data_IF_127439901585
#
_entry.id   IF_127439901585
#
_cell.length_a   1.000
_cell.length_b   1.000
_cell.length_c   1.000
_cell.angle_alpha   90.00
_cell.angle_beta   90.00
_cell.angle_gamma   90.00
#
_symmetry.space_group_name_H-M   'P 1'
#
loop_
_entity.id
_entity.type
_entity.pdbx_description
1 polymer ?
#
# COMPACT_ATOMS: atom_id res chain seq x y z
N UNK A 1 -15.49 24.99 -48.29
CA UNK A 1 -16.81 24.81 -49.36
C UNK A 1 -16.05 23.58 -49.67
N UNK A 2 -17.59 22.65 -49.91
CA UNK A 2 -18.10 21.90 -51.28
C UNK A 2 -16.50 21.55 -52.06
N UNK A 3 -15.95 19.86 -52.33
CA UNK A 3 -16.61 18.44 -52.54
C UNK A 3 -16.94 18.71 -54.15
N UNK A 4 -16.50 17.51 -54.73
CA UNK A 4 -16.80 16.97 -56.03
C UNK A 4 -15.90 16.48 -56.57
N UNK A 5 -15.74 14.88 -56.36
CA UNK A 5 -14.89 14.13 -57.20
C UNK A 5 -15.96 13.81 -58.48
N UNK A 6 -15.38 13.82 -59.65
CA UNK A 6 -16.30 13.64 -61.07
C UNK A 6 -16.39 12.08 -60.99
N UNK A 7 -17.53 11.86 -62.10
CA UNK A 7 -17.85 10.60 -62.79
C UNK A 7 -17.02 9.76 -63.43
N UNK A 8 -17.18 8.20 -63.45
CA UNK A 8 -16.73 7.75 -64.17
C UNK A 8 -17.07 7.66 -65.71
N UNK A 9 -15.87 6.76 -66.58
CA UNK A 9 -16.84 6.04 -67.59
C UNK A 9 -15.73 5.61 -68.09
N UNK A 10 -15.75 4.18 -68.85
CA UNK A 10 -15.32 3.80 -70.12
C UNK A 10 -14.79 2.15 -70.01
N UNK A 11 -15.55 1.70 -70.41
CA UNK A 11 -15.18 0.27 -70.65
C UNK A 11 -14.59 -0.32 -71.46
N UNK A 12 -13.81 -1.17 -71.09
CA UNK A 12 -13.02 -2.28 -71.98
C UNK A 12 -13.75 -4.13 -71.77
N UNK A 13 -13.88 -4.28 -72.97
CA UNK A 13 -14.57 -6.03 -72.43
C UNK A 13 -13.20 -7.25 -72.28
N UNK A 14 -13.30 -7.74 -71.20
CA UNK A 14 -12.31 -9.21 -71.37
C UNK A 14 -13.08 -10.25 -71.41
N UNK A 15 -13.11 -11.38 -72.36
CA UNK A 15 -13.11 -12.76 -71.98
C UNK A 15 -12.99 -13.19 -71.07
N UNK A 16 -14.44 -13.81 -69.96
CA UNK A 16 -14.01 -14.64 -68.89
C UNK A 16 -14.06 -16.04 -69.98
N UNK A 17 -13.18 -17.10 -69.92
CA UNK A 17 -13.27 -18.29 -70.05
C UNK A 17 -13.83 -19.06 -68.39
N UNK A 18 -15.23 -19.41 -68.50
CA UNK A 18 -15.60 -20.25 -67.78
C UNK A 18 -14.76 -21.27 -66.86
N UNK A 19 -13.96 -21.50 -66.23
CA UNK A 19 -13.20 -22.69 -65.87
C UNK A 19 -14.61 -22.94 -64.61
N UNK A 20 -15.11 -23.96 -64.15
CA UNK A 20 -15.72 -24.53 -63.40
C UNK A 20 -14.92 -25.14 -63.10
N UNK A 21 -14.36 -24.66 -61.91
CA UNK A 21 -13.26 -25.46 -60.85
C UNK A 21 -14.70 -26.64 -60.04
N UNK A 22 -14.89 -27.78 -60.72
CA UNK A 22 -15.21 -28.95 -59.05
C UNK A 22 -14.20 -28.72 -58.45
N UNK A 23 -14.29 -27.67 -57.29
CA UNK A 23 -13.78 -27.94 -55.77
C UNK A 23 -14.85 -28.91 -55.15
N UNK A 24 -14.75 -30.18 -55.46
CA UNK A 24 -14.58 -31.16 -54.48
C UNK A 24 -14.59 -30.29 -52.88
N UNK A 25 -15.47 -30.28 -52.32
CA UNK A 25 -16.15 -29.78 -50.86
C UNK A 25 -15.54 -30.88 -50.38
N UNK A 26 -14.47 -30.97 -49.84
CA UNK A 26 -13.47 -31.36 -48.68
C UNK A 26 -14.45 -31.07 -47.42
N UNK A 27 -15.49 -32.00 -46.58
CA UNK A 27 -15.84 -31.65 -45.23
C UNK A 27 -14.64 -31.77 -44.69
N UNK A 28 -14.26 -30.23 -44.36
CA UNK A 28 -13.42 -29.80 -43.23
C UNK A 28 -14.50 -30.42 -42.15
N UNK A 29 -13.67 -31.66 -41.73
CA UNK A 29 -14.09 -32.39 -40.25
C UNK A 29 -13.88 -31.01 -39.19
N UNK A 30 -14.69 -30.95 -39.10
CA UNK A 30 -14.30 -29.84 -37.59
C UNK A 30 -14.03 -30.38 -36.92
N UNK A 31 -12.25 -30.08 -36.40
CA UNK A 31 -11.73 -30.52 -35.20
C UNK A 31 -12.38 -30.88 -34.44
N UNK A 32 -12.57 -31.45 -33.37
CA UNK A 32 -13.10 -31.35 -31.95
C UNK A 32 -12.76 -30.23 -31.24
N UNK A 33 -13.77 -29.82 -30.76
CA UNK A 33 -13.27 -28.03 -30.07
C UNK A 33 -13.01 -28.84 -28.99
N UNK A 34 -11.44 -28.23 -28.42
CA UNK A 34 -11.00 -28.74 -27.31
C UNK A 34 -11.98 -28.83 -26.05
N UNK A 35 -11.82 -29.87 -25.13
CA UNK A 35 -12.79 -29.75 -24.05
C UNK A 35 -12.74 -28.65 -23.38
N UNK A 36 -13.80 -27.96 -23.41
CA UNK A 36 -14.06 -26.66 -22.57
C UNK A 36 -13.28 -26.79 -21.13
N UNK A 37 -12.35 -26.01 -20.56
CA UNK A 37 -11.19 -26.19 -19.49
C UNK A 37 -12.33 -25.60 -18.43
N UNK A 38 -12.80 -26.90 -17.33
CA UNK A 38 -13.64 -27.32 -16.52
C UNK A 38 -12.94 -25.93 -15.37
N UNK A 39 -13.21 -25.09 -15.03
CA UNK A 39 -13.18 -24.40 -13.71
C UNK A 39 -13.52 -24.87 -12.24
N UNK A 40 -12.74 -26.05 -11.60
CA UNK A 40 -13.50 -26.55 -10.95
C UNK A 40 -13.68 -26.15 -9.48
N UNK A 41 -15.00 -26.44 -8.75
CA UNK A 41 -15.56 -25.66 -7.75
C UNK A 41 -14.86 -26.26 -6.77
N UNK A 42 -14.38 -25.00 -5.92
CA UNK A 42 -13.74 -25.04 -4.53
C UNK A 42 -14.85 -24.91 -3.39
N UNK A 43 -15.05 -25.59 -2.65
CA UNK A 43 -16.08 -25.94 -1.36
C UNK A 43 -15.43 -24.99 -0.54
N UNK A 44 -16.69 -24.19 0.08
CA UNK A 44 -15.64 -23.30 1.52
C UNK A 44 -15.69 -24.39 2.54
N UNK A 45 -14.71 -23.86 3.65
CA UNK A 45 -14.19 -24.73 5.20
C UNK A 45 -15.84 -24.81 5.51
N UNK A 46 -16.67 -25.77 6.23
CA UNK A 46 -17.20 -25.77 7.15
C UNK A 46 -17.07 -25.65 8.77
N UNK A 47 -15.64 -25.20 8.65
CA UNK A 47 -15.72 -24.56 10.12
C UNK A 47 -14.66 -23.27 10.42
N UNK A 48 -14.44 -22.63 10.70
CA UNK A 48 -13.65 -21.57 11.10
C UNK A 48 -13.18 -20.95 11.92
N UNK A 49 -12.58 -19.86 12.42
CA UNK A 49 -12.46 -19.27 14.06
C UNK A 49 -11.94 -18.07 13.64
N UNK A 50 -12.06 -16.83 14.00
CA UNK A 50 -11.09 -15.95 13.82
C UNK A 50 -10.64 -15.16 15.75
N UNK A 51 -9.46 -15.41 15.38
CA UNK A 51 -8.39 -14.80 17.24
C UNK A 51 -9.13 -16.28 18.09
N UNK A 52 -9.42 -17.19 17.63
CA UNK A 52 -9.99 -18.16 18.59
C UNK A 52 -11.27 -17.92 19.24
N UNK A 53 -11.98 -16.99 18.03
CA UNK A 53 -13.26 -16.87 18.17
C UNK A 53 -14.14 -17.53 16.93
N UNK A 54 -15.11 -18.30 17.54
CA UNK A 54 -15.89 -19.08 16.78
C UNK A 54 -16.81 -18.38 15.47
N UNK A 55 -16.60 -18.48 13.97
CA UNK A 55 -17.80 -18.46 12.98
C UNK A 55 -18.97 -19.49 13.10
N UNK A 56 -20.16 -18.22 13.10
CA UNK A 56 -21.30 -19.40 13.27
C UNK A 56 -22.08 -19.30 12.08
N UNK A 57 -21.18 -20.43 11.37
CA UNK A 57 -21.44 -20.85 10.29
C UNK A 57 -22.47 -21.68 9.62
N UNK A 58 -23.58 -21.97 10.60
CA UNK A 58 -24.83 -23.20 10.29
C UNK A 58 -25.99 -21.96 10.70
N UNK A 59 -25.29 -20.15 10.68
CA UNK A 59 -26.56 -19.69 10.27
C UNK A 59 -26.18 -19.62 8.97
N UNK A 60 -27.19 -19.79 7.87
CA UNK A 60 -27.36 -19.21 6.36
C UNK A 60 -26.71 -17.88 5.93
N UNK A 61 -27.12 -16.87 7.06
CA UNK A 61 -26.74 -15.42 6.32
C UNK A 61 -24.94 -15.54 6.46
N UNK A 62 -24.86 -16.03 7.38
CA UNK A 62 -23.48 -15.88 8.01
C UNK A 62 -23.14 -16.81 6.50
N UNK A 63 -23.02 -17.96 6.66
CA UNK A 63 -22.46 -18.65 5.99
C UNK A 63 -22.59 -18.18 3.98
N UNK A 64 -23.50 -17.35 3.74
CA UNK A 64 -23.57 -17.04 2.38
C UNK A 64 -22.75 -15.45 1.91
N UNK A 65 -22.66 -15.00 2.75
CA UNK A 65 -21.59 -13.77 3.13
C UNK A 65 -20.48 -14.47 3.49
N UNK A 66 -19.72 -15.01 4.20
CA UNK A 66 -18.39 -15.95 3.87
C UNK A 66 -18.16 -16.59 2.52
N UNK A 67 -19.05 -17.39 1.84
CA UNK A 67 -19.11 -18.17 0.61
C UNK A 67 -18.72 -17.27 -0.73
N UNK A 68 -19.79 -15.74 -0.53
CA UNK A 68 -18.96 -15.25 -1.50
C UNK A 68 -17.64 -14.88 -1.71
N UNK A 69 -17.36 -14.11 -0.45
CA UNK A 69 -16.00 -13.63 -0.23
C UNK A 69 -14.77 -14.73 -0.43
N UNK A 70 -15.33 -16.00 -0.09
CA UNK A 70 -14.44 -17.31 -0.25
C UNK A 70 -13.94 -17.62 -1.77
N UNK A 71 -15.14 -17.62 -2.33
CA UNK A 71 -15.27 -17.93 -3.92
C UNK A 71 -14.63 -16.91 -4.73
N UNK A 72 -14.96 -15.31 -4.47
CA UNK A 72 -13.94 -14.52 -4.88
C UNK A 72 -12.61 -15.03 -5.21
N UNK A 73 -12.00 -14.98 -3.54
CA UNK A 73 -10.69 -14.72 -3.89
C UNK A 73 -10.05 -16.19 -3.65
N UNK A 74 -10.57 -17.49 -3.38
CA UNK A 74 -9.70 -18.68 -3.94
C UNK A 74 -9.90 -18.97 -5.80
N UNK A 75 -10.45 -18.21 -6.34
CA UNK A 75 -10.35 -18.20 -7.84
C UNK A 75 -9.39 -16.66 -8.17
N UNK A 76 -8.82 -15.86 -7.28
CA UNK A 76 -8.21 -14.84 -7.46
C UNK A 76 -6.64 -15.22 -7.58
N UNK A 77 -6.34 -16.40 -8.54
CA UNK A 77 -4.72 -16.88 -8.35
C UNK A 77 -3.49 -16.04 -8.50
N UNK A 78 -3.85 -15.02 -9.10
CA UNK A 78 -2.16 -14.32 -9.33
C UNK A 78 -2.45 -13.06 -7.63
N UNK A 79 -3.63 -13.31 -7.48
CA UNK A 79 -3.77 -12.27 -5.96
C UNK A 79 -2.92 -13.27 -4.57
N UNK A 80 -3.55 -14.37 -4.53
CA UNK A 80 -3.29 -15.51 -3.89
C UNK A 80 -1.83 -16.01 -3.91
N UNK A 81 -1.16 -16.41 -5.19
CA UNK A 81 0.26 -16.06 -5.26
C UNK A 81 1.27 -15.44 -4.84
N UNK A 82 0.37 -14.06 -4.99
CA UNK A 82 1.46 -13.03 -4.87
C UNK A 82 1.39 -12.79 -3.47
N UNK A 83 0.15 -13.02 -2.37
CA UNK A 83 0.12 -13.15 -1.02
C UNK A 83 1.08 -14.66 -0.30
N UNK A 84 1.29 -15.80 -1.10
CA UNK A 84 1.94 -16.19 -0.69
C UNK A 84 3.83 -16.27 -0.79
N UNK A 85 3.71 -15.37 -1.72
CA UNK A 85 5.13 -14.68 -2.23
C UNK A 85 6.02 -13.97 -0.62
N UNK A 86 4.59 -12.69 -0.84
CA UNK A 86 4.98 -11.95 0.41
C UNK A 86 4.79 -12.20 1.80
N UNK A 87 3.67 -13.29 2.02
CA UNK A 87 3.59 -13.60 3.33
C UNK A 87 5.21 -14.45 4.01
N UNK A 88 5.91 -15.09 3.11
CA UNK A 88 7.04 -16.14 3.12
C UNK A 88 8.09 -14.83 3.69
N UNK A 89 7.75 -13.28 2.94
CA UNK A 89 8.48 -12.49 3.64
C UNK A 89 8.65 -11.88 5.28
N UNK A 90 6.91 -11.46 5.06
CA UNK A 90 6.49 -10.92 6.45
C UNK A 90 6.14 -11.31 7.73
N UNK A 91 5.10 -12.77 7.45
CA UNK A 91 4.25 -13.60 8.47
C UNK A 91 5.41 -13.88 9.81
N UNK A 92 6.66 -14.15 9.20
CA UNK A 92 7.66 -14.94 10.18
C UNK A 92 7.68 -13.25 11.36
N UNK A 93 8.36 -12.36 11.13
CA UNK A 93 8.19 -10.89 12.03
C UNK A 93 6.97 -11.00 12.40
N UNK A 94 6.05 -10.55 11.80
CA UNK A 94 4.73 -10.70 11.85
C UNK A 94 4.36 -11.76 13.62
N UNK A 95 4.56 -12.89 13.37
CA UNK A 95 4.11 -13.22 14.22
C UNK A 95 5.22 -13.54 15.69
N UNK A 96 6.19 -13.52 15.38
CA UNK A 96 7.14 -12.78 16.43
C UNK A 96 7.00 -11.79 17.24
N UNK A 97 6.14 -10.98 16.30
CA UNK A 97 5.83 -9.36 16.88
C UNK A 97 4.46 -9.87 17.72
N UNK A 98 3.65 -10.32 17.46
CA UNK A 98 1.84 -10.48 17.74
C UNK A 98 2.60 -11.96 18.74
N UNK A 99 2.95 -13.05 19.17
CA UNK A 99 3.42 -13.35 20.09
C UNK A 99 3.86 -12.89 20.98
N UNK A 100 5.03 -11.98 21.13
CA UNK A 100 5.79 -10.93 21.77
C UNK A 100 4.61 -10.13 22.88
N UNK A 101 3.79 -9.81 22.25
CA UNK A 101 2.51 -8.98 22.47
C UNK A 101 1.45 -9.76 23.54
N UNK A 102 1.61 -11.21 23.54
CA UNK A 102 0.69 -12.02 23.62
C UNK A 102 -0.73 -11.51 22.90
N UNK A 103 -0.79 -11.12 21.87
CA UNK A 103 -1.97 -10.84 20.79
C UNK A 103 -2.25 -12.11 19.64
N UNK A 104 -3.01 -12.42 19.32
CA UNK A 104 -3.74 -13.60 18.33
C UNK A 104 -3.06 -13.25 17.10
N UNK A 105 -2.83 -14.71 16.32
CA UNK A 105 -1.57 -14.80 14.92
C UNK A 105 -2.45 -14.35 14.14
N UNK A 106 -3.57 -14.47 14.01
CA UNK A 106 -4.44 -13.74 12.99
C UNK A 106 -5.12 -12.43 12.73
N UNK A 107 -4.05 -11.78 13.85
CA UNK A 107 -4.38 -10.43 13.14
C UNK A 107 -3.06 -10.13 12.04
N UNK A 108 -2.66 -10.79 11.64
CA UNK A 108 -1.88 -10.70 10.55
C UNK A 108 -2.17 -10.46 9.11
N UNK A 109 -3.60 -11.37 9.12
CA UNK A 109 -4.45 -11.77 7.88
C UNK A 109 -4.92 -9.44 7.76
N UNK A 110 -5.29 -8.78 8.92
CA UNK A 110 -5.87 -7.33 8.63
C UNK A 110 -4.77 -7.16 7.89
N UNK A 111 -3.56 -7.28 7.98
CA UNK A 111 -2.58 -6.58 7.05
C UNK A 111 -2.28 -7.08 5.69
N UNK A 112 -2.40 -7.94 5.36
CA UNK A 112 -3.52 -8.86 3.75
C UNK A 112 -4.85 -8.21 3.64
N UNK A 113 -5.34 -7.60 4.12
CA UNK A 113 -6.74 -7.83 4.13
C UNK A 113 -6.93 -6.15 3.51
N UNK A 114 -5.86 -5.14 4.16
CA UNK A 114 -5.57 -3.71 4.40
C UNK A 114 -4.90 -2.98 2.90
N UNK A 115 -3.49 -4.11 2.25
CA UNK A 115 -2.87 -3.49 1.57
C UNK A 115 -2.10 -4.60 0.81
N UNK A 116 -2.61 -6.10 0.80
CA UNK A 116 -1.73 -7.29 0.30
C UNK A 116 -0.26 -7.29 1.02
N UNK A 117 0.07 -6.99 2.03
CA UNK A 117 1.24 -6.83 2.74
C UNK A 117 2.36 -6.06 1.76
N UNK A 118 1.45 -4.64 1.34
CA UNK A 118 2.19 -3.35 0.47
C UNK A 118 3.01 -2.77 1.28
N UNK A 119 4.15 -2.17 1.62
CA UNK A 119 4.45 -1.09 2.08
C UNK A 119 3.81 0.23 1.49
N UNK A 120 3.86 0.46 0.37
CA UNK A 120 4.14 1.62 -0.21
C UNK A 120 2.44 1.80 -0.77
N UNK A 121 1.15 1.24 -0.36
CA UNK A 121 -0.16 0.88 -0.38
C UNK A 121 -1.06 2.61 -0.17
N UNK A 122 -1.68 3.01 -1.02
CA UNK A 122 -2.53 4.76 -0.36
C UNK A 122 -3.73 4.27 -1.55
N UNK A 123 -4.61 4.52 -0.56
CA UNK A 123 -6.38 4.14 -1.03
C UNK A 123 -6.45 5.70 -1.30
N UNK A 124 -7.31 5.86 -2.64
CA UNK A 124 -7.99 7.20 -3.18
C UNK A 124 -8.56 8.11 -1.37
N UNK A 125 -9.15 7.60 -0.46
CA UNK A 125 -9.64 7.77 0.79
C UNK A 125 -8.10 8.46 1.57
N UNK A 126 -7.38 8.35 1.05
CA UNK A 126 -5.92 8.96 1.62
C UNK A 126 -5.38 7.81 2.76
N UNK A 127 -6.09 6.81 3.12
CA UNK A 127 -5.05 5.52 3.59
C UNK A 127 -3.85 5.26 3.14
N UNK A 128 -2.85 4.97 4.14
CA UNK A 128 -1.61 4.55 3.60
C UNK A 128 -0.56 3.73 4.40
N UNK A 129 0.13 2.88 3.72
CA UNK A 129 0.46 1.84 4.26
C UNK A 129 0.12 0.45 4.31
N UNK A 130 1.28 -0.32 5.33
CA UNK A 130 0.64 -1.89 5.17
C UNK A 130 -0.48 -1.80 5.91
N UNK A 131 -0.80 -0.79 6.43
CA UNK A 131 -1.75 -1.40 7.71
C UNK A 131 -2.99 -0.09 7.54
N UNK A 132 -2.78 0.47 6.31
CA UNK A 132 -4.09 1.96 5.60
C UNK A 132 -4.79 2.45 6.43
N UNK A 133 -3.77 3.47 7.40
CA UNK A 133 -3.65 4.09 8.55
C UNK A 133 -4.65 5.43 7.68
N UNK A 134 -5.64 5.96 7.94
CA UNK A 134 -6.04 7.16 7.68
C UNK A 134 -5.04 7.91 8.09
N UNK A 135 -5.01 9.74 8.17
CA UNK A 135 -3.70 10.27 8.87
C UNK A 135 -4.29 11.16 10.17
N UNK A 136 -5.44 11.16 10.74
CA UNK A 136 -5.93 11.14 11.87
C UNK A 136 -5.88 10.52 12.92
N UNK A 137 -6.22 9.12 12.49
CA UNK A 137 -5.87 7.24 13.34
C UNK A 137 -4.33 7.55 13.22
N UNK A 138 -3.49 7.70 12.27
CA UNK A 138 -1.87 7.41 12.61
C UNK A 138 -1.51 8.45 13.35
N UNK A 139 -1.63 9.54 13.42
CA UNK A 139 -1.42 10.23 14.15
C UNK A 139 -1.39 10.05 16.07
N UNK A 140 -2.91 9.36 16.10
CA UNK A 140 -3.15 9.04 17.59
C UNK A 140 -2.18 8.23 18.43
N UNK A 141 -2.03 7.01 17.24
CA UNK A 141 -0.68 6.63 17.65
C UNK A 141 0.20 6.10 16.97
N UNK A 142 0.80 7.64 16.73
CA UNK A 142 2.22 8.25 17.04
C UNK A 142 2.78 8.00 15.72
N UNK A 143 1.90 8.17 14.75
CA UNK A 143 2.71 8.19 13.15
C UNK A 143 2.64 9.71 12.76
N UNK A 144 3.88 10.49 13.11
CA UNK A 144 4.06 11.66 12.05
C UNK A 144 3.76 11.63 10.37
N UNK A 145 3.37 12.46 10.10
CA UNK A 145 2.93 12.90 8.93
C UNK A 145 2.91 14.98 8.20
N UNK A 146 3.87 14.90 7.75
CA UNK A 146 4.72 16.12 6.93
C UNK A 146 4.67 16.40 5.54
N UNK A 147 5.02 16.95 5.11
CA UNK A 147 5.31 17.33 3.16
C UNK A 147 6.39 16.21 2.80
N UNK A 148 7.22 15.76 3.97
CA UNK A 148 8.15 15.34 3.28
C UNK A 148 8.34 13.98 4.29
N UNK A 149 7.42 13.49 4.82
CA UNK A 149 8.07 12.53 6.20
C UNK A 149 6.21 11.77 5.83
N UNK A 150 5.76 10.45 5.86
CA UNK A 150 4.57 10.05 6.17
C UNK A 150 5.06 8.61 7.03
N UNK A 151 5.08 8.64 8.22
CA UNK A 151 5.12 7.42 9.01
C UNK A 151 4.25 5.73 8.37
N UNK A 152 3.73 6.42 8.06
CA UNK A 152 2.74 5.44 8.08
C UNK A 152 3.03 4.37 6.69
N UNK A 153 4.04 4.48 6.11
CA UNK A 153 4.56 3.74 4.73
C UNK A 153 5.56 2.96 5.55
N UNK A 154 6.18 3.41 6.53
CA UNK A 154 7.30 2.19 7.50
C UNK A 154 6.56 1.50 8.40
N UNK A 155 6.88 0.38 7.84
CA UNK A 155 5.63 -1.05 8.44
C UNK A 155 6.31 -1.38 9.63
N UNK A 156 7.78 -1.23 9.92
CA UNK A 156 8.07 -1.75 11.33
C UNK A 156 7.00 -0.11 12.33
N UNK A 157 6.91 0.57 12.31
CA UNK A 157 6.20 1.68 12.92
C UNK A 157 5.02 1.58 13.03
N UNK A 158 3.98 1.29 11.71
CA UNK A 158 2.59 1.20 11.27
C UNK A 158 2.21 -0.10 11.75
N UNK A 159 2.86 -1.41 12.06
CA UNK A 159 2.80 -2.40 12.82
C UNK A 159 2.81 -2.16 14.27
N UNK A 160 3.82 -1.34 14.68
CA UNK A 160 3.68 -1.39 16.35
C UNK A 160 2.31 -0.63 16.78
N UNK A 161 2.06 0.49 15.77
CA UNK A 161 0.89 1.56 16.12
C UNK A 161 -0.60 0.84 15.94
N UNK A 162 -0.80 -0.41 14.59
CA UNK A 162 -1.57 -1.21 13.94
C UNK A 162 -1.91 -2.00 15.22
N UNK A 163 -0.96 -2.60 15.94
CA UNK A 163 -1.16 -3.68 17.17
C UNK A 163 -1.70 -2.87 18.41
N UNK A 164 -0.90 -1.85 18.78
CA UNK A 164 -1.16 -0.96 19.85
C UNK A 164 -3.11 -0.46 19.53
N UNK A 165 -3.24 -0.38 18.49
CA UNK A 165 -5.05 0.51 18.01
C UNK A 165 -5.87 -0.90 17.95
N UNK A 166 -5.44 -2.19 17.46
CA UNK A 166 -6.45 -3.60 17.70
C UNK A 166 -6.20 -3.56 19.07
N UNK A 167 -5.49 -3.57 19.97
CA UNK A 167 -5.52 -3.79 21.39
C UNK A 167 -6.48 -3.17 22.26
N UNK A 168 -6.03 -1.82 21.74
CA UNK A 168 -7.33 -0.95 22.51
C UNK A 168 -8.93 -1.13 21.88
N UNK A 169 -9.19 -1.51 20.85
CA UNK A 169 -10.29 -1.93 20.22
C UNK A 169 -10.90 -2.94 20.81
N UNK A 170 -10.08 -3.95 21.32
CA UNK A 170 -10.08 -5.24 21.72
C UNK A 170 -10.53 -4.81 23.22
N UNK A 171 -9.91 -3.97 23.81
CA UNK A 171 -10.56 -3.50 25.44
C UNK A 171 -11.59 -2.69 25.41
N UNK A 172 -11.52 -2.43 24.29
CA UNK A 172 -13.21 -1.42 24.75
C UNK A 172 -14.26 -2.99 24.21
N UNK A 173 -14.14 -3.56 23.06
CA UNK A 173 -15.60 -4.85 22.72
C UNK A 173 -15.24 -5.76 23.35
N UNK A 174 -14.29 -6.52 23.95
CA UNK A 174 -14.06 -8.07 24.30
C UNK A 174 -14.22 -8.66 23.41
N UNK A 175 -14.24 -8.22 22.30
CA UNK A 175 -14.25 -9.09 21.21
C UNK A 175 -13.99 -8.73 19.43
N UNK A 176 -12.59 -9.30 19.29
CA UNK A 176 -11.63 -9.49 18.30
C UNK A 176 -12.37 -9.11 16.90
N UNK A 177 -13.73 -9.68 16.62
CA UNK A 177 -14.58 -9.53 15.33
C UNK A 177 -15.09 -7.99 15.60
N UNK A 178 -15.38 -7.80 16.08
CA UNK A 178 -15.55 -6.18 16.04
C UNK A 178 -14.45 -5.26 16.44
N UNK A 179 -13.57 -5.51 17.31
CA UNK A 179 -12.50 -4.76 17.64
C UNK A 179 -11.72 -4.95 15.99
N UNK A 180 -11.75 -5.47 14.80
CA UNK A 180 -11.18 -5.66 13.97
C UNK A 180 -12.96 -4.53 12.78
N UNK A 181 -13.64 -4.98 12.95
CA UNK A 181 -14.73 -4.20 12.10
C UNK A 181 -14.62 -2.66 12.46
N UNK A 182 -14.62 -2.22 14.05
CA UNK A 182 -13.96 -1.24 14.46
C UNK A 182 -12.68 -0.58 13.74
N UNK A 183 -11.69 -1.43 13.25
CA UNK A 183 -10.29 -0.93 12.76
C UNK A 183 -10.49 -0.07 11.55
N UNK A 184 -11.37 -1.14 10.55
CA UNK A 184 -12.02 -0.54 9.16
C UNK A 184 -13.06 0.41 9.14
N UNK A 185 -14.34 0.41 10.04
CA UNK A 185 -15.16 1.56 10.40
C UNK A 185 -15.34 2.45 11.31
N UNK A 186 -14.66 2.41 11.98
CA UNK A 186 -14.13 3.55 13.19
C UNK A 186 -15.01 2.84 14.44
N UNK A 187 -14.76 2.88 15.84
CA UNK A 187 -14.76 2.39 17.00
C UNK A 187 -16.56 2.87 17.52
N UNK A 188 -16.23 4.24 17.29
CA UNK A 188 -17.51 5.29 17.03
C UNK A 188 -18.92 4.55 16.80
N UNK A 189 -18.28 4.34 15.10
CA UNK A 189 -19.75 3.62 14.46
C UNK A 189 -20.08 2.02 14.76
N UNK A 190 -19.17 1.35 15.30
CA UNK A 190 -19.53 0.10 15.42
C UNK A 190 -20.20 0.16 17.23
N UNK A 191 -19.78 1.06 18.18
CA UNK A 191 -20.33 1.74 19.44
C UNK A 191 -21.81 2.43 19.12
N UNK A 192 -22.37 3.28 18.10
CA UNK A 192 -23.27 3.19 17.99
C UNK A 192 -24.31 2.31 17.40
N UNK A 193 -23.94 1.67 16.46
CA UNK A 193 -24.88 0.58 15.74
C UNK A 193 -25.34 -0.50 16.54
N UNK A 194 -24.29 -0.80 17.82
CA UNK A 194 -24.62 -2.05 19.22
C UNK A 194 -24.96 -0.69 20.05
N UNK A 195 -25.29 0.15 19.79
CA UNK A 195 -26.63 0.42 21.08
C UNK A 195 -27.91 0.62 20.64
N UNK A 196 -28.03 1.17 19.20
CA UNK A 196 -29.12 1.20 18.60
C UNK A 196 -29.93 -0.20 18.10
N UNK A 197 -29.00 -0.86 17.75
CA UNK A 197 -29.69 -1.78 17.65
C UNK A 197 -29.78 -3.79 18.64
N UNK A 198 -29.33 -3.07 19.59
CA UNK A 198 -29.22 -4.25 20.99
C UNK A 198 -28.46 -4.95 20.71
N UNK A 199 -27.64 -5.39 19.84
CA UNK A 199 -27.05 -6.18 19.63
C UNK A 199 -25.41 -6.18 19.41
N UNK A 200 -24.65 -7.57 20.42
CA UNK A 200 -23.24 -6.81 19.87
C UNK A 200 -22.33 -8.51 19.53
N UNK A 201 -23.44 -8.99 18.80
CA UNK A 201 -22.27 -10.34 17.76
C UNK A 201 -22.28 -9.52 16.57
N UNK A 202 -20.95 -9.44 15.91
CA UNK A 202 -20.87 -8.80 14.39
C UNK A 202 -21.76 -9.56 13.97
N UNK A 203 -21.97 -10.21 13.86
CA UNK A 203 -22.58 -11.71 12.82
C UNK A 203 -24.17 -11.35 12.61
N UNK A 204 -24.81 -10.67 13.81
CA UNK A 204 -25.85 -10.23 13.72
C UNK A 204 -26.11 -8.70 13.30
N UNK A 205 -24.79 -8.09 13.79
CA UNK A 205 -25.38 -6.38 13.80
C UNK A 205 -25.12 -6.00 12.55
N UNK A 206 -26.00 -4.44 11.92
CA UNK A 206 -26.55 -4.29 10.49
C UNK A 206 -24.88 -3.60 10.53
N UNK A 207 -24.01 -3.14 9.72
CA UNK A 207 -22.87 -2.12 9.33
C UNK A 207 -23.34 -2.15 8.50
N UNK A 208 -21.87 -0.76 7.65
CA UNK A 208 -21.41 -0.34 6.55
C UNK A 208 -21.28 -2.01 5.90
N UNK A 209 -21.75 -1.93 4.45
CA UNK A 209 -21.75 -2.94 3.40
C UNK A 209 -20.07 -3.13 3.43
N UNK A 210 -19.29 -2.48 3.26
CA UNK A 210 -17.74 -2.61 3.48
C UNK A 210 -17.22 -3.35 4.15
N UNK A 211 -17.85 -2.66 5.51
CA UNK A 211 -17.60 -3.56 6.82
C UNK A 211 -17.60 -5.14 7.22
N UNK A 212 -19.12 -4.94 6.66
CA UNK A 212 -20.00 -6.41 6.78
C UNK A 212 -19.13 -7.41 5.82
N UNK A 213 -18.25 -6.85 4.81
CA UNK A 213 -17.48 -7.56 4.22
C UNK A 213 -16.10 -8.23 4.60
N UNK A 214 -15.53 -7.31 5.32
CA UNK A 214 -14.01 -6.91 5.57
C UNK A 214 -13.82 -8.59 6.24
N UNK A 215 -14.97 -8.35 7.29
CA UNK A 215 -14.23 -9.93 8.35
C UNK A 215 -14.54 -11.19 7.52
N UNK A 216 -15.09 -11.06 6.70
CA UNK A 216 -15.42 -12.74 5.52
C UNK A 216 -14.23 -12.61 4.95
N UNK A 217 -13.92 -11.14 4.42
CA UNK A 217 -12.46 -11.36 3.25
C UNK A 217 -11.48 -11.37 4.28
N UNK A 218 -11.28 -11.31 5.69
CA UNK A 218 -10.12 -11.81 6.27
C UNK A 218 -10.09 -12.98 6.26
N UNK A 219 -11.67 -13.96 6.92
CA UNK A 219 -11.51 -15.08 6.80
C UNK A 219 -11.14 -15.66 5.66
N UNK A 220 -11.53 -15.48 4.59
CA UNK A 220 -11.19 -16.07 3.50
C UNK A 220 -9.96 -16.40 3.11
N UNK A 221 -9.10 -15.06 3.20
CA UNK A 221 -7.55 -14.91 3.50
C UNK A 221 -6.94 -15.89 4.22
N UNK A 222 -7.55 -15.98 5.58
CA UNK A 222 -6.80 -16.89 6.44
C UNK A 222 -7.15 -18.30 5.78
N UNK A 223 -8.30 -18.60 5.62
CA UNK A 223 -8.97 -20.01 5.39
C UNK A 223 -7.46 -20.46 4.05
N UNK A 224 -7.64 -19.78 2.80
CA UNK A 224 -6.43 -19.72 1.73
C UNK A 224 -5.37 -20.08 2.42
N UNK A 225 -4.60 -18.94 2.67
CA UNK A 225 -3.14 -18.60 3.14
C UNK A 225 -3.23 -19.76 4.36
N UNK A 226 -3.57 -20.48 5.49
CA UNK A 226 -3.50 -21.02 6.21
C UNK A 226 -3.17 -22.79 5.62
N UNK A 227 -3.82 -22.88 3.97
CA UNK A 227 -3.82 -24.18 3.65
C UNK A 227 -4.11 -24.18 2.24
N UNK A 228 -2.56 -23.60 2.00
CA UNK A 228 -3.12 -23.14 0.66
C UNK A 228 -3.31 -24.50 -0.64
N UNK A 229 -2.29 -25.94 -0.53
CA UNK A 229 -2.83 -27.16 -1.08
C UNK A 229 -4.11 -27.41 -1.40
N UNK A 230 -4.66 -27.24 0.03
CA UNK A 230 -6.33 -27.82 -0.16
C UNK A 230 -7.63 -26.88 -1.04
N UNK A 231 -6.54 -25.86 -1.76
CA UNK A 231 -7.71 -25.05 -2.56
C UNK A 231 -6.58 -24.93 -4.20
N UNK A 232 -5.77 -25.86 -4.57
CA UNK A 232 -4.65 -25.95 -5.47
C UNK A 232 -3.54 -24.98 -5.62
N UNK A 233 -3.08 -24.26 -4.65
CA UNK A 233 -2.28 -23.20 -4.54
C UNK A 233 -1.10 -24.27 -3.99
N UNK A 234 0.05 -24.40 -5.13
CA UNK A 234 1.22 -24.74 -4.75
C UNK A 234 2.02 -23.99 -5.21
N UNK A 235 2.84 -22.89 -3.91
CA UNK A 235 3.70 -22.52 -4.25
C UNK A 235 5.31 -23.34 -4.25
N UNK A 236 6.23 -23.41 -5.26
CA UNK A 236 7.39 -24.42 -5.09
C UNK A 236 8.17 -23.30 -4.20
N UNK A 237 9.48 -24.53 -2.78
CA UNK A 237 9.91 -23.62 -2.66
C UNK A 237 10.86 -22.90 -2.71
N UNK A 238 11.29 -21.71 -2.00
CA UNK A 238 12.23 -20.66 -2.50
C UNK A 238 11.45 -19.84 -3.75
N UNK A 239 10.34 -20.82 -3.65
CA UNK A 239 10.01 -19.08 -4.90
C UNK A 239 9.24 -18.40 -4.29
N UNK A 240 8.94 -17.98 -3.03
CA UNK A 240 8.49 -16.83 -2.35
C UNK A 240 9.40 -15.96 -2.40
N UNK A 241 9.06 -14.98 -1.95
CA UNK A 241 9.95 -13.58 -1.14
C UNK A 241 10.71 -13.36 -0.23
N UNK A 242 11.80 -14.12 0.00
CA UNK A 242 12.52 -13.66 1.02
C UNK A 242 13.21 -13.14 2.18
N UNK A 243 12.77 -13.11 3.68
CA UNK A 243 12.71 -12.35 4.67
C UNK A 243 14.26 -11.36 4.21
N UNK A 244 14.21 -9.90 4.39
CA UNK A 244 15.23 -9.26 4.10
C UNK A 244 15.24 -8.74 5.94
N UNK A 245 16.67 -8.69 5.58
CA UNK A 245 17.60 -8.77 6.90
C UNK A 245 18.36 -6.95 6.75
N UNK A 246 18.49 -6.53 7.55
CA UNK A 246 18.69 -4.79 7.64
C UNK A 246 20.04 -4.56 8.62
N UNK A 247 20.52 -3.19 8.24
CA UNK A 247 21.66 -2.81 9.03
C UNK A 247 20.65 -1.48 9.44
N UNK A 248 20.56 -1.23 10.75
CA UNK A 248 19.97 -0.33 11.12
C UNK A 248 21.23 1.13 11.34
N UNK A 249 20.42 2.29 11.11
CA UNK A 249 21.95 3.62 11.45
C UNK A 249 21.08 4.41 11.86
N UNK A 250 21.00 4.75 13.30
CA UNK A 250 20.96 6.10 14.09
C UNK A 250 21.40 7.34 13.16
N UNK A 251 20.84 8.07 13.12
CA UNK A 251 21.67 9.75 12.53
C UNK A 251 20.47 11.18 13.25
N UNK A 252 21.31 11.77 13.31
CA UNK A 252 20.73 13.40 13.64
C UNK A 252 20.81 14.48 12.75
N UNK A 253 19.99 14.55 11.49
CA UNK A 253 19.73 15.79 10.65
C UNK A 253 19.87 17.27 11.52
N UNK A 254 20.76 17.68 11.29
CA UNK A 254 20.53 19.13 11.68
C UNK A 254 19.60 20.20 10.88
N UNK A 255 20.05 19.28 9.21
CA UNK A 255 19.29 20.41 8.47
C UNK A 255 18.67 19.37 7.61
N UNK A 256 17.78 19.67 6.28
CA UNK A 256 17.24 18.63 5.14
C UNK A 256 18.28 18.13 4.59
N UNK A 257 18.66 16.34 4.60
CA UNK A 257 19.69 16.13 3.60
C UNK A 257 19.27 15.55 1.69
N UNK A 258 19.62 15.87 0.86
CA UNK A 258 18.81 15.25 -0.15
C UNK A 258 19.28 13.70 -0.05
N UNK A 259 18.24 12.95 -0.59
CA UNK A 259 18.02 11.20 -0.45
C UNK A 259 19.15 11.02 -1.31
N UNK A 260 19.37 11.34 -2.34
CA UNK A 260 20.76 11.27 -3.14
C UNK A 260 21.86 11.11 -2.77
N UNK A 261 22.29 11.86 -1.70
CA UNK A 261 23.29 12.82 -1.05
C UNK A 261 23.51 11.46 0.09
N UNK A 262 22.30 10.87 0.84
CA UNK A 262 22.25 9.58 1.68
C UNK A 262 22.76 8.66 1.31
N UNK A 263 22.28 7.91 0.11
CA UNK A 263 22.13 6.71 -0.80
C UNK A 263 23.76 7.13 -1.39
N UNK A 264 24.01 7.78 -1.79
CA UNK A 264 25.55 8.18 -2.00
C UNK A 264 26.47 7.39 -1.26
N UNK A 265 26.06 8.00 0.16
CA UNK A 265 26.85 7.48 1.31
C UNK A 265 26.71 6.25 2.00
N UNK A 266 25.45 5.80 1.63
CA UNK A 266 25.37 4.40 1.87
C UNK A 266 25.70 3.29 0.69
N UNK A 267 26.49 3.99 -0.34
CA UNK A 267 26.80 3.20 -1.18
C UNK A 267 25.56 2.52 -2.14
N UNK A 268 24.52 2.54 -1.91
CA UNK A 268 23.41 2.63 -3.06
C UNK A 268 22.36 3.06 -3.95
N UNK A 269 21.35 2.71 -4.23
CA UNK A 269 20.72 3.61 -5.18
C UNK A 269 19.56 4.58 -4.99
N UNK A 270 19.43 5.40 -4.71
CA UNK A 270 18.16 6.07 -4.86
C UNK A 270 17.15 5.51 -4.63
N UNK A 271 16.51 4.61 -5.43
CA UNK A 271 15.44 3.35 -6.07
C UNK A 271 15.65 2.71 -4.78
N UNK A 272 16.68 1.75 -3.99
CA UNK A 272 17.00 1.44 -2.91
C UNK A 272 16.66 2.26 -1.11
N UNK A 273 17.47 3.21 -1.80
CA UNK A 273 17.22 4.25 -0.16
C UNK A 273 15.56 4.13 -0.44
N UNK A 274 14.84 4.56 -0.96
CA UNK A 274 13.54 4.74 -1.08
C UNK A 274 12.55 3.50 -1.04
N UNK A 275 13.24 2.21 -1.38
CA UNK A 275 12.24 0.80 -1.22
C UNK A 275 12.68 0.79 0.02
N UNK A 276 13.64 1.05 0.80
CA UNK A 276 14.13 0.80 2.64
C UNK A 276 13.47 1.81 3.35
N UNK A 277 13.38 3.11 2.66
CA UNK A 277 12.89 3.93 3.79
C UNK A 277 11.92 4.56 3.11
N UNK A 278 10.18 4.00 2.98
CA UNK A 278 9.29 4.25 2.06
C UNK A 278 8.72 5.71 3.17
N UNK A 279 8.57 5.76 4.12
CA UNK A 279 8.60 7.03 5.08
C UNK A 279 8.83 8.56 4.45
N UNK A 280 10.07 8.55 3.72
CA UNK A 280 10.63 9.74 3.34
C UNK A 280 9.80 10.02 1.85
N UNK A 281 8.87 10.72 1.87
CA UNK A 281 8.02 10.56 0.63
C UNK A 281 8.46 11.59 -0.40
N UNK A 282 9.26 12.62 -0.16
CA UNK A 282 9.88 13.92 -0.39
C UNK A 282 10.89 12.83 -1.56
N UNK A 283 11.70 13.82 -2.02
CA UNK A 283 13.46 14.09 -2.55
C UNK A 283 14.62 14.28 -0.89
N UNK A 284 13.90 14.95 0.21
CA UNK A 284 14.80 14.88 0.70
C UNK A 284 14.47 14.43 1.95
N UNK A 285 15.62 13.92 2.93
CA UNK A 285 15.44 13.78 4.37
C UNK A 285 14.90 15.18 5.20
N UNK A 286 13.90 15.42 5.50
CA UNK A 286 13.82 16.68 6.44
C UNK A 286 14.93 16.60 7.55
N UNK A 287 15.12 18.02 8.61
CA UNK A 287 15.85 17.65 9.98
C UNK A 287 14.94 17.05 10.96
N UNK A 288 15.81 16.28 11.88
CA UNK A 288 15.30 15.26 12.91
C UNK A 288 16.43 14.33 13.25
N UNK A 289 15.56 13.15 14.23
CA UNK A 289 16.25 12.15 14.60
C UNK A 289 15.86 10.96 13.41
N UNK A 290 16.77 10.13 12.91
CA UNK A 290 16.11 9.09 12.22
C UNK A 290 16.63 7.76 12.31
N UNK A 291 15.67 6.54 12.14
CA UNK A 291 16.71 5.29 11.93
C UNK A 291 16.61 4.67 10.63
N UNK A 292 17.66 4.58 9.41
CA UNK A 292 17.37 4.40 8.80
C UNK A 292 17.87 2.84 8.47
N UNK A 293 16.84 2.18 7.47
CA UNK A 293 16.87 1.13 7.12
C UNK A 293 18.08 0.82 6.09
N UNK A 294 19.22 -0.12 6.08
CA UNK A 294 20.34 -0.62 4.84
C UNK A 294 19.99 -1.69 4.19
N UNK A 295 20.23 -2.06 3.39
CA UNK A 295 20.75 -3.92 2.97
C UNK A 295 21.91 -4.19 4.18
N UNK A 296 22.06 -5.57 4.37
CA UNK A 296 22.74 -5.96 5.08
C UNK A 296 24.57 -5.51 4.86
N UNK A 297 25.10 -5.15 5.48
CA UNK A 297 26.48 -5.01 5.50
C UNK A 297 26.69 -3.59 5.04
N UNK A 298 25.70 -2.69 5.05
CA UNK A 298 26.07 -1.26 4.50
C UNK A 298 25.76 -0.26 5.79
N UNK A 299 25.69 -0.81 6.69
CA UNK A 299 25.25 -0.19 8.03
C UNK A 299 27.01 0.54 8.60
N UNK A 300 27.67 -0.19 8.77
CA UNK A 300 28.88 0.12 9.43
C UNK A 300 29.72 1.22 8.33
N UNK A 301 29.80 0.95 7.07
CA UNK A 301 29.88 2.15 5.93
C UNK A 301 29.63 3.04 6.07
N UNK A 302 28.33 2.83 6.23
CA UNK A 302 27.03 4.48 5.83
C UNK A 302 27.56 5.09 7.30
N UNK A 303 27.97 4.90 8.46
CA UNK A 303 28.00 5.45 9.78
C UNK A 303 28.87 6.11 9.70
N UNK A 304 30.00 5.59 9.02
CA UNK A 304 31.37 6.33 9.12
C UNK A 304 31.17 7.62 7.40
N UNK A 305 30.50 7.46 6.92
CA UNK A 305 30.74 8.25 5.56
C UNK A 305 29.71 9.10 5.95
N UNK A 306 28.66 8.83 6.52
CA UNK A 306 27.85 9.94 6.84
C UNK A 306 28.20 11.03 8.20
N UNK A 307 28.70 10.43 9.00
CA UNK A 307 29.26 11.18 10.36
C UNK A 307 30.40 12.48 9.27
N UNK A 308 31.09 12.11 8.52
CA UNK A 308 32.06 12.95 7.95
C UNK A 308 31.17 13.55 7.21
N UNK A 309 30.52 12.93 6.60
CA UNK A 309 29.57 14.13 5.47
C UNK A 309 28.84 15.17 6.42
N UNK A 310 28.11 14.66 7.50
CA UNK A 310 27.09 15.92 8.43
C UNK A 310 27.78 17.08 8.91
N UNK A 311 29.53 16.45 8.94
CA UNK A 311 30.12 17.66 9.73
C UNK A 311 30.39 18.56 8.65
N UNK A 312 30.88 18.36 7.19
CA UNK A 312 31.13 19.27 6.70
C UNK A 312 29.96 19.33 6.13
N UNK A 313 28.48 19.41 5.68
CA UNK A 313 27.56 19.29 5.22
C UNK A 313 26.89 20.93 5.98
N UNK A 314 26.54 21.77 4.83
CA UNK A 314 26.47 22.71 4.66
C UNK A 314 24.89 22.88 4.12
N UNK A 315 23.90 23.40 4.32
CA UNK A 315 22.93 23.87 2.89
C UNK A 315 23.55 24.52 2.03
N UNK A 316 22.70 24.35 0.81
CA UNK A 316 23.55 26.06 -0.26
C UNK A 316 22.52 26.76 0.17
N UNK A 317 23.77 27.94 0.17
CA UNK A 317 22.58 29.30 0.20
C UNK A 317 22.60 29.56 -1.19
N UNK A 318 21.58 30.29 -1.40
CA UNK A 318 20.96 30.26 -2.81
C UNK A 318 20.27 31.98 -2.61
N UNK A 319 21.04 33.03 -2.72
CA UNK A 319 20.53 34.49 -3.25
C UNK A 319 19.67 34.73 -4.20
N UNK A 320 18.13 34.79 -3.90
CA UNK A 320 17.03 34.77 -4.85
C UNK A 320 17.06 36.18 -5.19
N UNK A 321 16.54 37.11 -6.35
CA UNK A 321 16.47 38.43 -6.30
C UNK A 321 14.74 38.44 -7.13
N UNK A 322 13.99 38.92 -5.97
CA UNK A 322 12.90 39.28 -6.09
C UNK A 322 12.28 39.96 -7.40
N UNK A 323 10.80 39.43 -8.35
CA UNK A 323 11.12 39.61 -9.71
C UNK A 323 9.53 40.11 -9.27
N UNK A 324 9.02 41.27 -10.19
CA UNK A 324 8.01 41.43 -10.76
C UNK A 324 6.45 40.60 -10.41
N UNK A 325 5.61 40.48 -9.24
CA UNK A 325 4.65 39.43 -9.06
C UNK A 325 5.02 38.39 -8.73
N UNK A 326 6.39 38.06 -7.84
CA UNK A 326 6.59 37.18 -6.63
C UNK A 326 6.02 37.66 -5.64
N UNK A 327 5.46 36.05 -4.81
CA UNK A 327 5.40 36.08 -3.62
C UNK A 327 5.75 35.27 -2.72
N UNK A 328 6.13 35.33 -1.23
CA UNK A 328 7.28 34.79 -0.06
C UNK A 328 6.65 32.70 -0.94
N UNK A 329 5.31 32.42 -0.75
CA UNK A 329 4.86 31.29 -1.13
C UNK A 329 5.11 31.07 -2.35
N UNK A 330 4.86 31.53 -3.40
CA UNK A 330 5.43 31.10 -5.11
C UNK A 330 7.15 30.82 -5.03
N UNK A 331 7.86 31.79 -4.29
CA UNK A 331 9.17 31.65 -3.48
C UNK A 331 9.55 30.21 -3.16
N UNK A 332 8.99 30.08 -1.87
CA UNK A 332 8.71 29.17 -1.05
C UNK A 332 8.45 27.77 -1.62
N UNK A 333 7.74 27.35 -2.75
CA UNK A 333 7.28 26.48 -3.23
C UNK A 333 8.33 26.04 -4.28
N UNK A 334 8.90 27.44 -5.11
CA UNK A 334 9.72 26.78 -6.18
C UNK A 334 11.06 25.95 -5.81
N UNK A 335 11.37 26.63 -4.55
CA UNK A 335 12.68 26.23 -3.32
C UNK A 335 12.27 25.31 -2.91
N UNK A 336 11.26 24.98 -2.88
CA UNK A 336 11.05 23.41 -1.90
C UNK A 336 11.27 23.32 -0.48
N UNK A 337 10.95 24.98 0.03
CA UNK A 337 10.87 25.45 1.49
C UNK A 337 9.49 25.87 2.02
N UNK A 338 10.01 26.14 3.43
CA UNK A 338 8.45 26.68 3.92
C UNK A 338 8.76 28.03 4.04
N UNK A 339 7.50 29.06 3.64
CA UNK A 339 7.37 30.66 4.25
C UNK A 339 8.54 30.63 5.17
N UNK A 340 7.56 30.62 5.96
CA UNK A 340 8.64 30.35 8.19
C UNK A 340 9.92 30.36 7.50
N UNK A 341 10.25 29.27 7.22
CA UNK A 341 11.85 29.72 6.78
C UNK A 341 12.94 30.43 6.01
N UNK A 342 11.91 30.78 4.88
CA UNK A 342 12.38 32.17 4.18
C UNK A 342 12.38 32.94 5.10
N UNK A 343 11.33 33.78 5.84
CA UNK A 343 10.86 34.72 6.83
C UNK A 343 12.23 34.74 7.95
N UNK A 344 12.51 33.40 8.32
CA UNK A 344 13.66 33.42 9.67
C UNK A 344 14.79 33.43 9.01
N UNK A 345 15.80 33.20 7.85
CA UNK A 345 16.43 33.23 7.06
C UNK A 345 16.62 34.66 6.88
N UNK A 346 15.64 35.45 6.30
CA UNK A 346 15.72 36.77 5.90
C UNK A 346 15.25 37.42 6.84
N UNK A 347 15.13 37.18 8.23
CA UNK A 347 14.86 37.91 9.11
C UNK A 347 13.41 39.08 8.94
N UNK A 348 12.44 38.63 7.94
CA UNK A 348 11.67 38.77 7.52
C UNK A 348 10.06 38.99 9.21
N UNK A 349 9.82 39.99 9.23
CA UNK A 349 8.47 40.32 10.24
C UNK A 349 7.42 39.99 9.29
N UNK A 350 7.09 40.46 7.79
CA UNK A 350 5.87 40.10 7.37
C UNK A 350 6.06 39.37 6.04
N UNK A 351 5.24 39.09 5.20
CA UNK A 351 4.78 38.35 4.04
C UNK A 351 5.16 39.33 2.90
N UNK A 352 5.67 41.04 3.20
CA UNK A 352 5.51 41.76 2.40
C UNK A 352 7.30 41.63 1.51
N UNK A 353 7.64 41.36 0.15
CA UNK A 353 8.81 41.38 -0.84
C UNK A 353 8.50 42.63 -1.62
N UNK A 354 9.76 43.04 -2.17
CA UNK A 354 9.68 44.19 -2.94
C UNK A 354 10.91 43.65 -4.63
N UNK A 355 10.67 44.19 -5.12
CA UNK A 355 11.00 43.65 -6.52
C UNK A 355 12.71 43.92 -6.12
N UNK A 356 13.65 43.65 -6.83
CA UNK A 356 15.38 43.26 -6.30
C UNK A 356 15.43 43.28 -4.97
N UNK A 357 14.38 42.70 -4.12
CA UNK A 357 14.97 42.23 -2.92
C UNK A 357 15.75 41.15 -2.83
N UNK A 358 16.87 40.92 -2.36
CA UNK A 358 17.61 39.62 -1.79
C UNK A 358 17.12 38.81 -1.01
N UNK A 359 16.64 37.35 -1.20
CA UNK A 359 16.15 36.47 -0.32
C UNK A 359 17.23 35.63 -0.32
N UNK A 360 17.87 35.44 0.87
CA UNK A 360 18.40 33.58 0.84
C UNK A 360 17.43 32.91 1.23
N UNK A 361 18.04 31.62 0.79
CA UNK A 361 17.53 30.41 0.63
C UNK A 361 18.30 29.64 0.55
N UNK A 362 17.94 28.67 1.60
CA UNK A 362 18.74 27.87 2.37
C UNK A 362 18.32 26.05 1.58
N UNK A 363 18.72 25.39 1.11
CA UNK A 363 18.49 24.32 0.51
C UNK A 363 19.76 23.35 0.48
#
# INVERSE_FOLDING_TARGET
MMAGRRRWVGALLGICFLWSSFAMATSAQSEPSAPAQVVPYVAPPNHLDLCGEPVPLHIQDVWERFDREFTILVYAHAQVYLWLKRAERFFPWFEEELKRRNLPLDLKYVAVAESDLQHAAYSPMGAAGMWQFIPGTGRRYGLDKSRALDERYDFELATDSALRYLKDLYDMFQNWTLAIAAYNCGEKRVQQEIERQKVRDYYQLKLPAETERYIFRILAIKAILSSPEKYGYALPEGAGYPQETFDYVEAVLKYPVPIQALAEKAGITYREFKRLNPAFISQVVPRGHYRFRLPQGRGAPFRENLTAFLDAFKPKEIVYRVKRGDTLTRIAKRYGVRVSQIKRWNRLKGSTIRVNQRLVIRR
#
